data_IF_812968041409
#
_entry.id   IF_812968041409
#
_cell.length_a   1.000
_cell.length_b   1.000
_cell.length_c   1.000
_cell.angle_alpha   90.00
_cell.angle_beta   90.00
_cell.angle_gamma   90.00
#
_symmetry.space_group_name_H-M   'P 1'
#
loop_
_entity.id
_entity.type
_entity.pdbx_description
1 polymer ?
#
# COMPACT_ATOMS: atom_id res chain seq x y z
N UNK A 1 -6.39 -6.83 20.49
CA UNK A 1 -4.92 -6.80 21.14
C UNK A 1 -4.46 -5.43 20.97
N UNK A 2 -3.24 -4.47 21.16
CA UNK A 2 -2.63 -3.24 20.74
C UNK A 2 -1.44 -3.67 20.05
N UNK A 3 -1.76 -2.43 19.03
CA UNK A 3 0.04 -2.86 18.58
C UNK A 3 0.87 -2.49 18.95
N UNK A 4 2.24 -3.34 18.80
CA UNK A 4 3.30 -3.36 19.01
C UNK A 4 4.48 -2.80 18.24
N UNK A 5 4.82 -1.65 19.00
CA UNK A 5 5.62 -0.55 18.28
C UNK A 5 7.34 -0.79 18.31
N UNK A 6 7.99 -0.81 17.33
CA UNK A 6 8.89 -1.31 16.86
C UNK A 6 10.22 -0.42 18.02
N UNK A 7 11.28 -1.24 18.35
CA UNK A 7 12.03 -0.15 19.41
C UNK A 7 12.60 1.09 18.99
N UNK A 8 12.90 1.14 17.46
CA UNK A 8 13.12 2.44 16.43
C UNK A 8 11.98 3.58 17.16
N UNK A 9 11.16 3.17 17.49
CA UNK A 9 9.92 3.99 17.45
C UNK A 9 9.70 4.71 19.29
N UNK A 10 11.14 4.19 19.98
CA UNK A 10 11.36 5.09 21.06
C UNK A 10 12.07 5.56 21.32
N UNK A 11 13.16 5.66 20.37
CA UNK A 11 14.53 6.05 20.22
C UNK A 11 14.66 7.82 19.49
N UNK A 12 14.80 8.40 20.22
CA UNK A 12 14.58 10.51 19.41
C UNK A 12 15.11 10.74 18.58
N UNK A 13 16.32 10.23 18.20
CA UNK A 13 17.37 10.27 17.04
C UNK A 13 16.55 9.58 15.57
N UNK A 14 15.43 8.89 15.71
CA UNK A 14 14.57 8.34 15.02
C UNK A 14 13.72 9.37 14.04
N UNK A 15 13.02 10.18 14.79
CA UNK A 15 12.36 11.21 14.33
C UNK A 15 13.13 12.70 13.90
N UNK A 16 14.26 12.23 13.74
CA UNK A 16 15.09 13.28 12.79
C UNK A 16 16.02 12.62 11.80
N UNK A 17 16.27 13.47 11.05
CA UNK A 17 16.98 12.89 9.84
C UNK A 17 18.27 13.15 9.73
N UNK A 18 18.55 11.93 9.97
CA UNK A 18 20.44 11.70 9.62
C UNK A 18 21.12 12.36 8.71
N UNK A 19 22.40 12.80 9.05
CA UNK A 19 23.27 13.96 8.39
C UNK A 19 24.23 12.71 7.90
N UNK A 20 23.98 11.17 8.16
CA UNK A 20 24.89 10.70 7.09
C UNK A 20 24.19 9.67 6.33
N UNK A 21 24.25 9.60 5.19
CA UNK A 21 23.51 9.13 4.29
C UNK A 21 22.94 7.09 4.23
N UNK A 22 24.08 6.68 5.03
CA UNK A 22 24.24 5.32 4.94
C UNK A 22 22.96 5.03 6.15
N UNK A 23 23.13 5.62 7.73
CA UNK A 23 22.73 5.77 8.58
C UNK A 23 21.04 6.65 8.13
N UNK A 24 20.69 7.70 6.86
CA UNK A 24 19.72 7.60 6.82
C UNK A 24 19.00 6.66 5.77
N UNK A 25 19.80 6.32 5.24
CA UNK A 25 19.28 4.82 4.26
C UNK A 25 18.51 3.92 5.36
N UNK A 26 19.34 3.69 6.23
CA UNK A 26 18.84 2.59 7.40
C UNK A 26 17.74 2.92 7.97
N UNK A 27 17.52 3.95 8.19
CA UNK A 27 16.04 4.74 8.72
C UNK A 27 15.28 4.84 8.09
N UNK A 28 15.01 5.19 6.78
CA UNK A 28 13.98 5.00 5.89
C UNK A 28 13.47 3.24 5.63
N UNK A 29 14.54 2.55 5.80
CA UNK A 29 13.84 1.16 5.98
C UNK A 29 13.32 0.78 6.31
N UNK A 30 13.63 1.09 8.05
CA UNK A 30 12.72 0.97 9.46
C UNK A 30 11.57 2.17 9.58
N UNK A 31 11.41 2.85 8.79
CA UNK A 31 10.39 3.47 8.65
C UNK A 31 9.22 2.83 7.38
N UNK A 32 9.71 2.90 6.68
CA UNK A 32 8.93 2.26 5.86
C UNK A 32 8.55 0.63 6.07
N UNK A 33 9.24 -0.26 6.94
CA UNK A 33 8.78 -1.59 7.58
C UNK A 33 7.96 -1.02 8.96
N UNK A 34 7.80 -0.13 8.87
CA UNK A 34 6.94 0.32 10.51
C UNK A 34 5.81 0.51 10.00
N UNK A 35 5.75 1.40 8.74
CA UNK A 35 4.60 2.18 8.23
C UNK A 35 3.18 0.95 7.71
N UNK A 36 4.41 -0.17 7.11
CA UNK A 36 3.71 -1.10 6.49
C UNK A 36 3.11 -1.98 7.47
N UNK A 37 3.83 -2.63 8.63
CA UNK A 37 3.22 -3.15 9.96
C UNK A 37 2.18 -2.61 10.63
N UNK A 38 2.41 -1.23 10.97
CA UNK A 38 1.55 -0.47 11.12
C UNK A 38 0.00 -0.01 10.80
N UNK A 39 0.15 -0.13 9.51
CA UNK A 39 -0.87 0.00 8.44
C UNK A 39 -1.75 -1.26 8.27
N UNK A 40 -1.09 -2.38 8.12
CA UNK A 40 -1.29 -3.65 8.17
C UNK A 40 -2.46 -4.22 9.25
N UNK A 41 -1.89 -4.07 10.60
CA UNK A 41 -2.58 -4.27 11.72
C UNK A 41 -4.04 -2.99 12.13
N UNK A 42 -3.66 -1.96 11.81
CA UNK A 42 -5.13 -1.12 11.79
C UNK A 42 -5.72 -1.26 10.68
N UNK A 43 -5.60 -2.22 9.39
CA UNK A 43 -6.21 -2.34 7.97
C UNK A 43 -6.35 -1.62 7.23
N UNK A 44 -5.46 -0.60 7.29
CA UNK A 44 -5.77 0.91 6.60
C UNK A 44 -4.52 0.36 5.46
N UNK A 45 -5.17 0.90 4.06
CA UNK A 45 -4.63 1.18 2.85
C UNK A 45 -3.84 1.99 2.64
N UNK A 46 -4.89 3.47 3.66
CA UNK A 46 -4.46 4.51 3.34
C UNK A 46 -4.27 6.00 4.01
N UNK A 47 -3.12 6.78 3.65
CA UNK A 47 -2.30 7.35 4.88
C UNK A 47 -3.00 8.83 4.35
N UNK A 48 -3.19 9.83 5.35
CA UNK A 48 -3.05 11.14 4.81
C UNK A 48 -1.74 11.82 5.62
N UNK A 49 -0.66 11.91 4.92
CA UNK A 49 0.55 12.48 5.95
C UNK A 49 0.09 13.97 6.49
N UNK A 50 -0.83 14.69 6.26
CA UNK A 50 -0.88 15.55 7.14
C UNK A 50 -1.81 16.04 8.52
N UNK A 51 -2.64 14.24 8.35
CA UNK A 51 -3.87 14.34 8.99
C UNK A 51 -3.41 13.00 10.31
N UNK A 52 -2.58 12.24 9.57
CA UNK A 52 -1.74 11.25 10.44
C UNK A 52 -0.98 11.40 11.40
N UNK A 53 -1.06 12.36 12.02
CA UNK A 53 -0.26 13.04 13.26
C UNK A 53 0.33 11.73 13.90
N UNK A 54 -0.35 10.94 14.60
CA UNK A 54 -0.34 9.98 15.81
C UNK A 54 1.06 9.30 15.28
N UNK A 55 0.82 8.67 14.15
CA UNK A 55 1.99 7.69 13.13
C UNK A 55 3.09 7.92 13.49
N UNK A 56 3.42 10.07 13.23
CA UNK A 56 4.37 10.29 13.13
C UNK A 56 4.87 11.11 14.19
N UNK A 57 4.02 10.92 15.41
CA UNK A 57 3.98 11.82 16.67
C UNK A 57 3.93 10.86 17.71
N UNK A 58 5.14 10.40 18.26
CA UNK A 58 5.24 9.61 19.51
C UNK A 58 5.47 10.50 20.59
N UNK A 59 4.16 10.46 21.30
CA UNK A 59 3.78 11.33 22.51
C UNK A 59 4.46 10.92 23.68
N UNK A 60 5.08 9.85 23.77
CA UNK A 60 5.76 9.25 25.14
C UNK A 60 6.96 9.76 25.13
N UNK A 61 7.84 10.01 24.44
CA UNK A 61 9.24 10.73 24.26
C UNK A 61 9.24 12.40 23.59
N UNK A 62 8.03 12.38 23.66
CA UNK A 62 7.70 14.24 22.93
C UNK A 62 8.80 14.68 21.60
N UNK A 63 8.08 13.64 20.33
CA UNK A 63 9.19 13.80 18.95
C UNK A 63 8.17 13.32 18.42
N UNK A 64 8.58 13.92 17.20
CA UNK A 64 7.87 14.25 16.21
C UNK A 64 8.34 14.79 14.18
N UNK A 65 8.33 13.63 13.21
CA UNK A 65 8.69 13.94 12.18
C UNK A 65 8.64 15.48 11.79
N UNK A 66 9.17 15.59 11.33
CA UNK A 66 9.03 17.00 10.11
C UNK A 66 8.24 17.10 8.85
N UNK A 67 7.50 17.48 8.31
CA UNK A 67 6.64 16.98 7.33
C UNK A 67 7.70 16.88 6.01
N UNK A 68 8.73 17.44 5.68
CA UNK A 68 9.77 17.48 5.12
C UNK A 68 10.55 16.04 4.67
N UNK A 69 10.58 15.73 6.44
CA UNK A 69 11.11 13.92 6.54
C UNK A 69 10.11 12.75 5.89
N UNK A 70 8.79 13.65 6.14
CA UNK A 70 7.94 12.74 6.08
C UNK A 70 8.05 12.40 4.45
N UNK A 71 8.26 13.42 3.78
CA UNK A 71 7.69 13.43 2.06
C UNK A 71 9.04 12.38 1.97
N UNK A 72 10.27 13.14 2.10
CA UNK A 72 11.33 12.06 1.94
C UNK A 72 10.72 10.67 2.49
N UNK A 73 10.32 9.90 3.43
CA UNK A 73 9.72 8.86 3.64
C UNK A 73 9.19 8.05 2.77
N UNK A 74 7.69 8.79 2.48
CA UNK A 74 7.02 8.55 1.48
C UNK A 74 7.19 8.47 0.17
N UNK A 75 8.01 9.25 -0.50
CA UNK A 75 9.00 9.06 -1.80
C UNK A 75 10.04 7.73 -1.70
N UNK A 76 10.43 7.49 -0.60
CA UNK A 76 11.26 6.38 -0.65
C UNK A 76 10.43 5.17 -0.87
N UNK A 77 9.42 5.08 -0.08
CA UNK A 77 8.37 4.01 0.22
C UNK A 77 7.68 4.04 -1.64
N UNK A 78 7.54 5.06 -2.13
CA UNK A 78 7.43 4.93 -3.92
C UNK A 78 8.37 4.51 -4.42
N UNK A 79 9.20 4.94 -4.22
CA UNK A 79 10.56 4.41 -5.22
C UNK A 79 11.29 2.66 -4.95
N UNK A 80 10.72 2.29 -3.81
CA UNK A 80 11.11 0.24 -3.69
C UNK A 80 9.63 0.27 -3.27
N UNK A 81 8.51 0.90 -4.25
CA UNK A 81 7.17 0.03 -4.96
C UNK A 81 6.51 -0.59 -3.28
N UNK A 82 6.63 0.14 -2.58
CA UNK A 82 5.92 -0.08 -0.97
C UNK A 82 4.47 1.21 -0.95
N UNK A 83 4.24 1.69 -1.69
CA UNK A 83 3.08 2.81 -2.05
C UNK A 83 3.27 3.36 -3.28
N UNK A 84 2.10 4.34 -3.03
CA UNK A 84 2.35 6.02 -3.87
C UNK A 84 1.29 6.64 -4.09
N UNK A 85 1.27 7.78 -4.68
CA UNK A 85 -0.08 8.97 -3.97
C UNK A 85 -1.25 8.85 -4.66
N UNK A 86 -2.04 8.61 -4.01
CA UNK A 86 -3.42 8.42 -4.77
C UNK A 86 -4.02 10.25 -4.36
N UNK A 87 -3.69 11.02 -5.47
CA UNK A 87 -3.81 12.34 -5.16
C UNK A 87 -3.41 13.35 -4.11
N UNK A 88 -4.00 13.09 -2.80
CA UNK A 88 -3.28 14.31 -1.62
C UNK A 88 -3.10 12.61 -0.34
N UNK A 89 -3.62 11.28 -0.72
CA UNK A 89 -3.52 10.47 0.23
C UNK A 89 -1.93 9.40 -0.68
N UNK A 90 -1.42 8.63 0.54
CA UNK A 90 -0.34 8.01 0.34
C UNK A 90 -1.52 6.56 0.44
N UNK A 91 -1.22 5.68 -0.32
CA UNK A 91 -1.62 4.38 -0.45
C UNK A 91 -0.74 3.43 -0.44
N UNK A 92 -1.27 2.98 1.20
CA UNK A 92 0.43 1.60 0.80
C UNK A 92 0.04 0.62 0.37
N UNK A 93 1.47 -0.02 0.19
CA UNK A 93 1.25 -1.41 -1.02
C UNK A 93 1.15 -2.56 0.67
N UNK A 94 0.46 -3.59 1.14
CA UNK A 94 0.80 -4.80 1.96
C UNK A 94 1.70 -5.77 1.53
N UNK A 95 1.46 -6.29 0.04
CA UNK A 95 2.02 -6.81 -0.78
C UNK A 95 2.23 -5.88 -2.49
N UNK A 96 3.07 -6.35 -3.09
CA UNK A 96 3.26 -5.59 -4.28
C UNK A 96 1.93 -5.85 -5.44
N UNK A 97 1.66 -4.78 -6.42
CA UNK A 97 0.71 -4.98 -7.69
C UNK A 97 1.15 -5.82 -8.29
N UNK A 98 2.15 -6.52 -8.31
CA UNK A 98 2.92 -7.70 -8.86
C UNK A 98 1.99 -9.13 -8.60
N UNK A 99 2.21 -9.03 -6.80
CA UNK A 99 1.94 -10.03 -6.02
C UNK A 99 0.53 -10.36 -5.88
N UNK A 100 0.02 -9.08 -5.56
CA UNK A 100 -1.42 -8.99 -6.03
C UNK A 100 -2.27 -9.48 -7.56
N UNK A 101 -1.66 -9.07 -8.09
CA UNK A 101 -2.17 -9.61 -9.67
C UNK A 101 -1.69 -11.24 -9.81
N UNK A 102 -0.76 -11.86 -8.85
CA UNK A 102 -0.23 -13.01 -9.43
C UNK A 102 -2.03 -14.05 -8.40
N UNK A 103 -1.68 -13.34 -7.07
CA UNK A 103 -2.42 -14.32 -5.65
C UNK A 103 -4.33 -13.56 -6.71
N UNK A 104 -4.43 -12.98 -7.47
CA UNK A 104 -5.47 -12.63 -7.81
C UNK A 104 -6.91 -13.78 -9.12
N UNK A 105 -5.00 -13.73 -10.28
CA UNK A 105 -5.32 -14.33 -11.07
C UNK A 105 -5.11 -15.99 -10.75
N UNK A 106 -4.42 -16.59 -9.83
CA UNK A 106 -4.61 -18.16 -9.34
C UNK A 106 -5.62 -18.35 -9.05
N UNK A 107 -6.65 -17.46 -8.00
CA UNK A 107 -7.82 -17.46 -7.46
C UNK A 107 -8.94 -17.95 -9.12
N UNK A 108 -9.29 -17.01 -9.87
CA UNK A 108 -9.65 -16.31 -10.88
C UNK A 108 -9.41 -18.54 -11.99
N UNK A 109 -8.42 -18.54 -12.01
CA UNK A 109 -7.95 -19.88 -12.67
C UNK A 109 -8.50 -20.94 -11.77
N UNK A 110 -8.72 -21.15 -10.13
CA UNK A 110 -8.75 -21.92 -9.43
C UNK A 110 -10.23 -22.29 -9.49
N UNK A 111 -11.13 -20.95 -9.73
CA UNK A 111 -12.66 -21.08 -9.77
C UNK A 111 -13.64 -21.27 -10.66
N UNK A 112 -12.59 -21.46 -11.98
CA UNK A 112 -12.98 -21.46 -13.17
C UNK A 112 -13.84 -20.03 -14.22
N UNK A 113 -13.46 -18.54 -13.57
CA UNK A 113 -14.24 -17.31 -14.10
C UNK A 113 -12.99 -16.97 -14.96
N UNK A 114 -12.04 -18.14 -15.65
CA UNK A 114 -11.55 -17.10 -16.91
C UNK A 114 -12.43 -16.66 -18.08
N UNK A 115 -12.39 -15.94 -19.13
CA UNK A 115 -13.30 -15.50 -20.45
C UNK A 115 -14.56 -15.16 -19.65
N UNK A 116 -14.82 -14.88 -18.17
CA UNK A 116 -16.43 -14.33 -17.59
C UNK A 116 -15.71 -12.87 -17.44
N UNK A 117 -16.24 -11.91 -17.52
CA UNK A 117 -16.35 -10.43 -17.10
C UNK A 117 -16.95 -10.40 -15.58
N UNK A 118 -16.09 -9.99 -14.68
CA UNK A 118 -16.49 -9.55 -13.02
C UNK A 118 -16.25 -8.57 -12.58
N UNK A 119 -17.27 -7.94 -12.22
CA UNK A 119 -17.52 -6.22 -11.34
C UNK A 119 -16.05 -6.59 -10.31
N UNK A 120 -16.03 -5.14 -10.40
CA UNK A 120 -14.86 -4.96 -9.06
C UNK A 120 -15.20 -5.68 -7.67
N UNK A 121 -16.59 -5.34 -7.81
CA UNK A 121 -17.18 -5.76 -6.28
C UNK A 121 -17.19 -7.17 -5.99
N UNK A 122 -17.37 -8.06 -7.12
CA UNK A 122 -17.10 -9.58 -7.12
C UNK A 122 -15.82 -9.84 -6.67
N UNK A 123 -14.56 -9.15 -7.67
CA UNK A 123 -14.04 -9.57 -6.89
C UNK A 123 -13.18 -8.91 -5.77
N UNK A 124 -13.82 -8.37 -5.21
CA UNK A 124 -13.55 -8.21 -3.79
C UNK A 124 -13.82 -9.37 -2.64
N UNK A 125 -15.14 -10.17 -3.47
CA UNK A 125 -15.10 -11.71 -3.03
C UNK A 125 -14.08 -13.14 -2.64
N UNK A 126 -13.19 -12.55 -3.40
CA UNK A 126 -11.92 -13.39 -3.07
C UNK A 126 -11.52 -13.49 -1.84
N UNK A 127 -10.76 -14.57 -1.08
CA UNK A 127 -10.53 -14.97 0.08
C UNK A 127 -9.63 -13.44 0.76
N UNK A 128 -8.32 -13.03 -0.27
CA UNK A 128 -7.29 -12.07 0.13
C UNK A 128 -7.83 -11.12 -0.39
N UNK A 129 -9.03 -10.82 -0.95
CA UNK A 129 -9.35 -9.44 -1.74
C UNK A 129 -10.65 -8.32 -0.71
N UNK A 130 -11.28 -9.21 -0.22
CA UNK A 130 -12.44 -8.59 0.60
C UNK A 130 -12.13 -7.24 1.25
N UNK A 131 -11.16 -6.52 1.94
CA UNK A 131 -10.73 -5.54 2.31
C UNK A 131 -9.67 -4.62 1.48
N UNK A 132 -9.48 -5.32 0.60
CA UNK A 132 -8.47 -4.40 -0.48
C UNK A 132 -8.83 -2.79 -0.66
N UNK A 133 -8.34 -2.43 -0.55
CA UNK A 133 -8.30 -0.33 -1.36
C UNK A 133 -8.41 -0.95 -3.08
N UNK A 134 -9.50 0.21 -3.56
CA UNK A 134 -9.77 -0.27 -5.03
C UNK A 134 -8.82 0.49 -5.99
N UNK A 135 -7.88 1.28 -4.97
CA UNK A 135 -6.43 1.52 -5.78
C UNK A 135 -5.90 0.52 -6.09
N UNK A 136 -5.32 0.22 -5.55
CA UNK A 136 -4.55 -1.14 -5.48
C UNK A 136 -4.84 -2.43 -5.81
N UNK A 137 -6.68 -2.78 -5.85
CA UNK A 137 -6.94 -3.75 -6.45
C UNK A 137 -6.92 -3.11 -8.04
N UNK A 138 -7.78 -1.92 -8.51
CA UNK A 138 -6.99 -1.47 -9.90
C UNK A 138 -5.67 -1.67 -10.57
N UNK A 139 -4.58 -1.59 -9.54
CA UNK A 139 -3.14 -1.75 -10.20
C UNK A 139 -2.86 -2.95 -9.98
N UNK A 140 -2.91 -4.01 -9.45
CA UNK A 140 -3.24 -5.20 -9.68
C UNK A 140 -3.44 -6.13 -10.51
N UNK A 141 -4.66 -4.95 -11.23
CA UNK A 141 -5.48 -5.88 -12.58
C UNK A 141 -4.54 -5.04 -13.76
N UNK A 142 -4.43 -4.06 -13.32
CA UNK A 142 -3.76 -3.37 -14.67
C UNK A 142 -2.00 -4.38 -14.78
N UNK A 143 -1.36 -4.60 -13.75
CA UNK A 143 -0.40 -5.40 -14.05
C UNK A 143 -1.22 -6.52 -14.71
N UNK A 144 -2.04 -7.32 -15.12
CA UNK A 144 -2.81 -8.41 -15.64
C UNK A 144 -2.73 -7.88 -16.88
N UNK A 145 -3.31 -6.64 -17.14
CA UNK A 145 -3.44 -6.41 -18.59
C UNK A 145 -2.55 -5.76 -19.29
N UNK A 146 -1.21 -5.49 -18.53
CA UNK A 146 0.10 -5.74 -18.99
C UNK A 146 0.83 -6.72 -19.51
N UNK A 147 0.54 -7.80 -18.93
CA UNK A 147 0.56 -9.35 -18.78
C UNK A 147 -0.51 -9.94 -19.98
N UNK A 148 -1.29 -9.16 -20.06
CA UNK A 148 -2.67 -9.89 -21.84
C UNK A 148 -3.16 -11.34 -20.89
N UNK A 149 -3.46 -11.04 -19.83
CA UNK A 149 -3.84 -11.74 -18.68
C UNK A 149 -5.67 -11.45 -18.35
N UNK A 150 -5.39 -10.26 -18.71
CA UNK A 150 -6.59 -9.18 -18.38
C UNK A 150 -7.32 -8.35 -18.64
N UNK A 151 -8.47 -7.49 -18.89
CA UNK A 151 -8.89 -6.79 -20.01
C UNK A 151 -9.20 -5.85 -18.88
N UNK A 152 -9.92 -4.62 -18.53
CA UNK A 152 -10.51 -3.62 -17.75
C UNK A 152 -11.80 -2.99 -18.93
N UNK A 153 -12.92 -3.15 -18.73
CA UNK A 153 -14.17 -3.12 -19.49
C UNK A 153 -14.75 -2.08 -19.10
N UNK A 154 -14.99 -1.00 -20.29
CA UNK A 154 -15.68 0.09 -19.79
C UNK A 154 -17.33 0.49 -20.45
N UNK A 155 -18.15 0.90 -20.23
CA UNK A 155 -19.38 1.09 -20.99
C UNK A 155 -19.80 2.45 -20.44
N UNK A 156 -19.85 3.43 -21.07
CA UNK A 156 -19.67 4.88 -21.54
C UNK A 156 -18.58 5.84 -21.14
N UNK A 157 -17.59 5.17 -20.69
CA UNK A 157 -16.64 5.81 -19.79
C UNK A 157 -16.27 5.28 -18.56
N UNK A 158 -17.36 4.68 -17.79
CA UNK A 158 -17.74 4.28 -16.74
C UNK A 158 -16.62 2.30 -16.57
N UNK A 159 -15.78 2.43 -15.60
CA UNK A 159 -15.51 1.08 -15.26
C UNK A 159 -16.15 -0.26 -15.14
N UNK A 160 -17.24 -0.76 -15.86
CA UNK A 160 -17.83 -1.71 -15.60
C UNK A 160 -18.05 -3.05 -15.19
N UNK A 161 -16.23 -3.35 -15.44
CA UNK A 161 -15.23 -4.92 -14.91
C UNK A 161 -14.39 -5.09 -15.77
N UNK A 162 -14.51 -6.31 -15.51
CA UNK A 162 -12.59 -7.00 -15.78
C UNK A 162 -12.78 -8.35 -16.13
N UNK A 163 -12.15 -8.47 -17.75
CA UNK A 163 -12.13 -9.79 -18.46
C UNK A 163 -11.25 -10.42 -18.33
N UNK A 164 -10.98 -11.67 -17.72
CA UNK A 164 -9.67 -12.53 -17.56
C UNK A 164 -9.37 -13.64 -18.65
N UNK A 165 -8.18 -13.53 -19.08
CA UNK A 165 -7.98 -14.56 -20.41
C UNK A 165 -6.72 -15.94 -19.89
#
# INVERSE_FOLDING_TARGET
>A
MSYQYPKAYSYPPFFTKQPNPQTWQSQLQLWKDFIIDWSKFHRAYRLNPTSDIDLFHNQTIDRRLSPQVIDEILKYMTDNGSGEFDSKEFVIYWKSPEEWAESLYKWIESTGQISRVLTFKELKNAPDFNDIDQFVLRKAIQVLSKRGKAQIMKVDNVEAGVKFF
#
